data_IF_900180693382
#
_entry.id   IF_900180693382
#
_cell.length_a   1.000
_cell.length_b   1.000
_cell.length_c   1.000
_cell.angle_alpha   90.00
_cell.angle_beta   90.00
_cell.angle_gamma   90.00
#
_symmetry.space_group_name_H-M   'P 1'
#
loop_
_entity.id
_entity.type
_entity.pdbx_description
1 polymer ?
#
# COMPACT_ATOMS: atom_id res chain seq x y z
N UNK A 1 3.18 -17.50 8.14
CA UNK A 1 2.36 -18.91 8.32
C UNK A 1 3.20 -19.98 7.40
N UNK A 2 2.85 -21.21 8.10
CA UNK A 2 3.61 -22.26 6.79
C UNK A 2 3.41 -22.69 5.46
N UNK A 3 2.04 -21.85 5.20
CA UNK A 3 1.35 -22.30 4.16
C UNK A 3 1.96 -20.74 3.08
N UNK A 4 2.61 -19.38 3.42
CA UNK A 4 2.59 -18.39 3.09
C UNK A 4 3.23 -17.19 3.60
N UNK A 5 3.64 -16.40 3.17
CA UNK A 5 4.16 -14.90 3.58
C UNK A 5 3.28 -13.63 2.95
N UNK A 6 3.04 -12.72 3.92
CA UNK A 6 2.47 -11.57 3.62
C UNK A 6 3.33 -9.92 3.18
N UNK A 7 3.71 -8.94 2.45
CA UNK A 7 4.54 -8.77 2.67
C UNK A 7 4.40 -6.87 2.52
N UNK A 8 4.20 -5.89 3.41
CA UNK A 8 3.56 -4.98 3.25
C UNK A 8 4.69 -3.93 2.85
N UNK A 9 4.84 -3.38 1.86
CA UNK A 9 5.73 -2.47 1.46
C UNK A 9 5.02 -1.28 1.52
N UNK A 10 4.97 -0.23 2.17
CA UNK A 10 4.53 1.14 2.79
C UNK A 10 5.76 2.39 3.01
N UNK A 11 5.26 3.20 1.66
CA UNK A 11 5.75 4.58 1.74
C UNK A 11 5.00 5.95 1.42
N UNK A 12 5.75 6.35 2.89
CA UNK A 12 4.94 7.57 3.34
C UNK A 12 5.18 8.89 3.36
N UNK A 13 4.94 9.56 3.03
CA UNK A 13 5.69 11.28 2.54
C UNK A 13 4.24 12.43 3.26
N UNK A 14 4.85 12.68 4.25
CA UNK A 14 4.18 13.62 4.42
C UNK A 14 5.19 14.92 4.01
N UNK A 15 4.80 16.12 4.05
CA UNK A 15 4.73 17.67 3.47
C UNK A 15 4.07 18.58 4.15
N UNK A 16 4.60 18.65 5.52
CA UNK A 16 3.57 19.96 6.54
C UNK A 16 3.28 20.98 6.08
N UNK A 17 1.69 21.35 5.99
CA UNK A 17 1.04 22.08 5.67
C UNK A 17 0.55 22.28 4.11
N UNK A 18 1.20 20.97 3.43
CA UNK A 18 1.30 20.73 1.69
C UNK A 18 0.24 19.54 1.57
N UNK A 19 0.72 18.36 1.43
CA UNK A 19 0.45 17.24 1.19
C UNK A 19 0.54 16.32 2.37
N UNK A 20 -0.04 14.96 1.61
CA UNK A 20 0.39 13.78 2.14
C UNK A 20 0.08 12.52 1.13
N UNK A 21 0.91 12.05 1.09
CA UNK A 21 0.66 10.85 -0.04
C UNK A 21 1.38 9.36 0.71
N UNK A 22 0.85 8.19 0.28
CA UNK A 22 0.50 7.17 0.45
C UNK A 22 0.85 5.85 -0.30
N UNK A 23 1.96 5.07 -0.52
CA UNK A 23 1.75 4.09 -1.58
C UNK A 23 1.74 2.59 -0.87
N UNK A 24 0.82 1.69 -0.47
CA UNK A 24 0.98 0.95 -0.37
C UNK A 24 1.22 -0.19 -1.39
N UNK A 25 2.07 -1.01 -1.02
CA UNK A 25 2.11 -1.78 -1.98
C UNK A 25 2.21 -3.58 -0.95
N UNK A 26 1.24 -4.18 -1.41
CA UNK A 26 0.54 -5.40 -0.58
C UNK A 26 1.06 -6.82 -1.79
N UNK A 27 1.94 -7.47 -1.05
CA UNK A 27 2.47 -8.39 -1.80
C UNK A 27 1.64 -10.07 -0.87
N UNK A 28 0.83 -10.83 -1.43
CA UNK A 28 0.48 -12.14 -0.64
C UNK A 28 1.11 -13.18 -1.57
N UNK A 29 1.62 -14.00 -0.98
CA UNK A 29 2.37 -15.32 -1.58
C UNK A 29 1.82 -17.13 -0.91
N UNK A 30 1.24 -17.35 -1.65
CA UNK A 30 0.26 -18.80 -1.10
C UNK A 30 1.51 -19.46 -2.03
N UNK A 31 1.51 -20.96 -0.98
CA UNK A 31 2.27 -22.03 -1.30
C UNK A 31 1.67 -23.11 -1.98
N UNK A 32 1.29 -22.98 -2.83
CA UNK A 32 0.29 -24.46 -3.03
C UNK A 32 1.22 -25.42 -3.60
N UNK A 33 1.53 -26.11 -3.42
CA UNK A 33 2.56 -27.51 -3.19
C UNK A 33 4.07 -27.41 -4.05
N UNK A 34 4.18 -28.45 -4.51
CA UNK A 34 5.73 -28.57 -5.03
C UNK A 34 6.39 -27.86 -6.25
N UNK A 35 5.28 -27.17 -6.94
CA UNK A 35 5.13 -26.67 -8.65
C UNK A 35 4.36 -25.20 -8.62
N UNK A 36 3.90 -24.75 -7.59
CA UNK A 36 2.93 -23.29 -8.48
C UNK A 36 3.27 -22.43 -7.18
N UNK A 37 3.76 -21.57 -6.85
CA UNK A 37 3.53 -20.44 -5.95
C UNK A 37 2.69 -19.34 -6.92
N UNK A 38 1.91 -19.03 -6.30
CA UNK A 38 0.83 -17.78 -7.23
C UNK A 38 0.98 -15.98 -6.14
N UNK A 39 2.03 -15.14 -6.93
CA UNK A 39 1.85 -13.86 -5.79
C UNK A 39 0.59 -12.80 -6.02
N UNK A 40 -0.06 -12.09 -5.15
CA UNK A 40 -0.78 -11.03 -5.42
C UNK A 40 -0.13 -10.10 -5.04
N UNK A 41 0.24 -9.72 -5.67
CA UNK A 41 0.44 -7.98 -5.48
C UNK A 41 -0.36 -6.99 -5.69
N UNK A 42 -0.61 -6.29 -4.98
CA UNK A 42 -2.12 -5.12 -4.57
C UNK A 42 -1.29 -3.96 -4.32
N UNK A 43 -1.16 -2.82 -5.47
CA UNK A 43 -0.08 -1.33 -5.30
C UNK A 43 -1.55 -0.32 -4.78
N UNK A 44 -1.98 0.44 -4.24
CA UNK A 44 -2.95 1.52 -3.58
C UNK A 44 -2.08 2.36 -3.30
N UNK A 45 -2.49 3.19 -3.98
CA UNK A 45 -1.86 5.01 -4.23
C UNK A 45 -3.00 5.79 -2.90
N UNK A 46 -2.43 6.54 -2.28
CA UNK A 46 -3.36 7.39 -1.67
C UNK A 46 -2.56 8.98 -1.40
N UNK A 47 -3.61 9.54 -1.55
CA UNK A 47 -3.09 11.43 -1.06
C UNK A 47 -4.12 12.50 -1.26
N UNK A 48 -3.76 13.62 -0.28
CA UNK A 48 -4.58 14.77 -0.67
C UNK A 48 -3.66 15.91 -0.01
N UNK A 49 -4.19 17.08 -0.15
CA UNK A 49 -3.94 18.23 0.56
C UNK A 49 -4.00 18.01 1.69
N UNK A 50 -3.65 18.93 2.66
CA UNK A 50 -3.66 19.38 4.12
C UNK A 50 -5.29 20.35 3.72
N UNK A 51 -5.15 21.34 3.07
CA UNK A 51 -6.23 21.93 3.09
C UNK A 51 -7.91 20.96 2.23
N UNK A 52 -7.58 20.58 1.96
CA UNK A 52 -8.60 19.12 1.43
C UNK A 52 -8.99 18.38 2.28
N UNK A 53 -7.91 17.57 3.22
CA UNK A 53 -8.47 17.40 4.48
C UNK A 53 -9.40 18.31 5.45
N UNK A 54 -8.84 19.15 5.72
CA UNK A 54 -9.06 20.47 6.76
C UNK A 54 -10.49 20.64 6.07
N UNK A 55 -11.24 21.13 5.26
CA UNK A 55 -12.47 21.21 4.29
C UNK A 55 -13.39 19.94 4.58
N UNK A 56 -12.91 18.75 5.04
CA UNK A 56 -13.68 17.23 5.45
C UNK A 56 -13.73 17.40 6.73
N UNK A 57 -13.20 18.27 7.56
CA UNK A 57 -13.35 18.13 9.36
C UNK A 57 -12.15 17.50 9.68
N UNK A 58 -11.06 17.47 8.81
CA UNK A 58 -9.90 16.47 9.61
C UNK A 58 -9.04 17.94 10.41
N UNK A 59 -8.18 17.60 11.36
CA UNK A 59 -7.30 18.29 11.84
C UNK A 59 -6.63 18.65 10.85
N UNK A 60 -6.24 20.32 11.01
CA UNK A 60 -5.08 21.01 10.00
C UNK A 60 -3.48 21.09 10.73
N UNK A 61 -3.85 20.52 11.97
CA UNK A 61 -2.12 20.49 12.94
C UNK A 61 -1.49 18.96 12.19
N UNK A 62 -0.27 19.18 11.85
CA UNK A 62 0.70 18.21 10.95
C UNK A 62 1.03 17.02 12.21
N UNK A 63 0.89 17.46 13.85
CA UNK A 63 1.40 16.34 15.18
C UNK A 63 0.35 15.20 14.97
N UNK A 64 -1.08 15.66 14.61
CA UNK A 64 -2.42 14.66 14.72
C UNK A 64 -1.98 13.88 13.09
N UNK A 65 -1.20 13.91 12.45
CA UNK A 65 -0.91 12.85 11.23
C UNK A 65 0.60 12.30 11.87
N UNK A 66 0.94 12.19 12.60
CA UNK A 66 2.41 11.21 13.06
C UNK A 66 2.49 9.96 12.34
N UNK A 67 1.09 9.01 12.63
CA UNK A 67 0.79 7.74 12.36
C UNK A 67 0.30 7.20 10.70
N UNK A 68 1.15 6.76 9.80
CA UNK A 68 0.79 6.77 8.59
C UNK A 68 -0.59 6.11 8.53
N UNK A 69 -0.87 4.74 9.51
CA UNK A 69 -2.22 4.11 9.68
C UNK A 69 -3.18 4.82 9.44
N UNK A 70 -2.77 5.84 10.55
CA UNK A 70 -4.37 6.70 11.15
C UNK A 70 -4.78 7.20 9.43
N UNK A 71 -3.55 7.56 8.99
CA UNK A 71 -4.16 8.44 7.53
C UNK A 71 -4.62 7.50 6.35
N UNK A 72 -4.00 6.47 6.84
CA UNK A 72 -4.44 5.42 5.42
C UNK A 72 -5.86 5.06 5.14
N UNK A 73 -7.06 5.60 6.21
CA UNK A 73 -8.37 5.50 5.64
C UNK A 73 -8.70 6.46 5.56
N UNK A 74 -8.13 7.72 6.31
CA UNK A 74 -8.81 9.17 5.14
C UNK A 74 -8.48 9.81 3.69
N UNK A 75 -7.25 9.26 3.66
CA UNK A 75 -6.79 9.56 2.36
C UNK A 75 -7.21 8.62 1.03
N UNK A 76 -8.01 9.80 0.21
CA UNK A 76 -8.51 9.40 -0.69
C UNK A 76 -7.68 8.50 -2.08
N UNK A 77 -7.90 7.51 -2.57
CA UNK A 77 -7.39 6.55 -3.25
C UNK A 77 -7.30 7.43 -5.12
N UNK A 78 -5.96 7.44 -5.54
CA UNK A 78 -6.04 7.85 -6.55
C UNK A 78 -5.46 6.77 -7.52
N UNK A 79 -4.93 5.79 -6.97
CA UNK A 79 -4.54 4.26 -8.00
C UNK A 79 -4.70 3.25 -7.37
N UNK A 80 -5.62 2.47 -7.38
CA UNK A 80 -5.06 1.08 -7.22
C UNK A 80 -5.09 -0.08 -8.10
N UNK A 81 -3.86 -1.07 -8.16
CA UNK A 81 -3.75 -2.08 -8.87
C UNK A 81 -3.70 -3.13 -8.36
N UNK A 82 -4.45 -4.40 -8.81
CA UNK A 82 -3.95 -5.60 -8.27
C UNK A 82 -3.66 -6.63 -9.46
N UNK A 83 -2.13 -7.23 -9.19
CA UNK A 83 -1.94 -8.02 -10.07
C UNK A 83 -1.49 -9.48 -9.46
N UNK A 84 -1.75 -10.64 -10.72
CA UNK A 84 -0.91 -11.86 -10.19
C UNK A 84 0.28 -11.81 -10.71
N UNK A 85 1.30 -12.14 -10.24
CA UNK A 85 2.49 -12.57 -10.82
C UNK A 85 2.13 -14.01 -10.50
N UNK A 86 3.06 -14.52 -11.62
CA UNK A 86 3.50 -16.34 -11.85
C UNK A 86 4.55 -16.03 -11.68
N UNK A 87 5.16 -16.92 -10.61
CA UNK A 87 6.77 -17.39 -10.77
C UNK A 87 6.73 -18.51 -12.03
N UNK A 88 7.29 -18.48 -13.03
CA UNK A 88 8.02 -19.47 -13.93
C UNK A 88 8.84 -19.94 -13.56
N UNK A 89 9.26 -21.74 -13.48
CA UNK A 89 10.57 -21.86 -13.31
C UNK A 89 10.91 -21.51 -14.68
N UNK A 90 12.67 -21.29 -14.56
CA UNK A 90 13.31 -21.04 -15.94
C UNK A 90 13.71 -22.36 -16.80
N UNK A 91 13.23 -22.22 -17.34
CA UNK A 91 13.36 -23.45 -18.54
C UNK A 91 15.12 -23.81 -18.84
N UNK A 92 15.23 -25.28 -18.02
CA UNK A 92 16.88 -25.97 -17.92
C UNK A 92 16.72 -26.54 -19.70
N UNK A 93 18.10 -25.54 -20.03
CA UNK A 93 18.57 -26.04 -21.58
C UNK A 93 19.38 -27.16 -21.02
#
# INVERSE_FOLDING_TARGET
>A
MPSGWFLLLRFWLRVDGVLMRLRDTRLHCLFEGHMKSVILRESCWRGATFQALSSKGYPSDCAAYSDPSIISERLPIIMQKAQKLSIEKPCKH
#
